data_IF_089348130835
#
_entry.id   IF_089348130835
#
_cell.length_a   1.000
_cell.length_b   1.000
_cell.length_c   1.000
_cell.angle_alpha   90.00
_cell.angle_beta   90.00
_cell.angle_gamma   90.00
#
_symmetry.space_group_name_H-M   'P 1'
#
loop_
_entity.id
_entity.type
_entity.pdbx_description
1 polymer ?
#
# COMPACT_ATOMS: atom_id res chain seq x y z
N UNK A 1 -17.72 2.10 -17.15
CA UNK A 1 -18.71 2.40 -15.69
C UNK A 1 -18.62 4.32 -15.81
N UNK A 2 -19.28 4.92 -15.06
CA UNK A 2 -19.34 6.11 -14.44
C UNK A 2 -18.78 6.69 -13.03
N UNK A 3 -18.35 7.51 -12.81
CA UNK A 3 -17.82 7.99 -11.32
C UNK A 3 -19.18 8.94 -11.03
N UNK A 4 -19.89 8.85 -10.00
CA UNK A 4 -21.02 9.78 -9.49
C UNK A 4 -20.13 11.30 -9.61
N UNK A 5 -21.13 12.34 -9.70
CA UNK A 5 -20.52 13.73 -9.43
C UNK A 5 -19.67 13.85 -8.44
N UNK A 6 -19.74 12.98 -7.08
CA UNK A 6 -19.42 13.19 -5.83
C UNK A 6 -18.07 12.37 -5.99
N UNK A 7 -17.86 11.73 -6.56
CA UNK A 7 -16.62 10.58 -6.89
C UNK A 7 -15.62 11.73 -7.72
N UNK A 8 -16.53 11.75 -8.60
CA UNK A 8 -15.21 13.02 -9.89
C UNK A 8 -14.60 14.23 -9.12
N UNK A 9 -15.54 14.77 -8.17
CA UNK A 9 -14.94 15.90 -7.52
C UNK A 9 -13.87 15.50 -6.68
N UNK A 10 -14.22 14.26 -5.53
CA UNK A 10 -13.33 13.75 -4.86
C UNK A 10 -11.51 13.58 -5.75
N UNK A 11 -12.01 12.81 -6.78
CA UNK A 11 -10.64 12.70 -7.68
C UNK A 11 -10.24 13.86 -7.93
N UNK A 12 -10.38 14.43 -8.85
CA UNK A 12 -9.82 15.77 -9.25
C UNK A 12 -9.34 16.91 -8.17
N UNK A 13 -10.06 16.71 -6.72
CA UNK A 13 -9.62 17.52 -5.79
C UNK A 13 -8.03 16.37 -5.42
N UNK A 14 -8.38 15.63 -5.07
CA UNK A 14 -7.28 15.03 -4.74
C UNK A 14 -5.85 14.28 -6.03
N UNK A 15 -6.16 14.57 -7.08
CA UNK A 15 -5.30 14.92 -8.37
C UNK A 15 -4.32 16.26 -8.00
N UNK A 16 -5.24 17.61 -8.13
CA UNK A 16 -4.81 18.78 -7.76
C UNK A 16 -4.20 19.10 -6.37
N UNK A 17 -4.53 18.31 -5.26
CA UNK A 17 -3.72 18.29 -4.29
C UNK A 17 -2.34 17.34 -4.42
N UNK A 18 -2.06 16.55 -5.13
CA UNK A 18 -1.31 15.56 -5.57
C UNK A 18 -0.42 16.93 -6.68
N UNK A 19 -0.35 17.39 -6.90
CA UNK A 19 0.27 18.34 -8.73
C UNK A 19 -0.11 17.37 -9.53
N UNK A 20 -1.08 16.54 -9.89
CA UNK A 20 -0.70 15.31 -10.60
C UNK A 20 -2.46 16.39 -11.74
N UNK A 21 -2.23 15.50 -13.37
CA UNK A 21 -3.08 15.26 -13.87
C UNK A 21 -4.39 13.91 -13.22
N UNK A 22 -5.89 13.86 -13.76
CA UNK A 22 -6.54 13.23 -12.97
C UNK A 22 -6.22 11.77 -13.65
N UNK A 23 -5.78 11.21 -14.63
CA UNK A 23 -5.36 10.57 -15.45
C UNK A 23 -4.31 9.77 -14.62
N UNK A 24 -3.37 10.80 -14.35
CA UNK A 24 -1.96 10.37 -13.62
C UNK A 24 -1.91 9.80 -12.40
N UNK A 25 -2.85 10.94 -11.68
CA UNK A 25 -3.48 10.21 -10.32
C UNK A 25 -4.22 8.63 -10.16
N UNK A 26 -5.62 8.61 -11.21
CA UNK A 26 -5.99 7.92 -10.76
C UNK A 26 -4.75 6.34 -10.97
N UNK A 27 -4.06 6.41 -12.11
CA UNK A 27 -3.36 5.17 -12.82
C UNK A 27 -2.17 4.96 -11.61
N UNK A 28 -1.67 5.89 -10.90
CA UNK A 28 -0.64 5.65 -9.56
C UNK A 28 -1.69 5.07 -8.49
N UNK A 29 -3.02 5.67 -8.33
CA UNK A 29 -3.88 4.97 -7.09
C UNK A 29 -3.89 3.50 -7.55
N UNK A 30 -4.50 3.60 -8.56
CA UNK A 30 -5.23 2.24 -8.99
C UNK A 30 -3.96 0.87 -9.02
N UNK A 31 -2.80 1.47 -9.65
CA UNK A 31 -1.68 0.43 -9.66
C UNK A 31 -1.16 0.22 -8.28
N UNK A 32 -1.31 0.86 -7.41
CA UNK A 32 -0.90 0.77 -5.95
C UNK A 32 -1.77 0.24 -5.19
N UNK A 33 -3.13 -0.04 -5.62
CA UNK A 33 -4.05 -0.85 -5.52
C UNK A 33 -4.05 -2.11 -5.61
N UNK A 34 -3.33 -2.39 -6.84
CA UNK A 34 -3.34 -3.31 -7.81
C UNK A 34 -2.39 -4.38 -7.04
N UNK A 35 -1.42 -3.51 -6.92
CA UNK A 35 0.12 -4.18 -6.39
C UNK A 35 -0.20 -4.30 -4.41
N UNK A 36 -1.01 -4.13 -4.12
CA UNK A 36 -1.04 -3.80 -2.74
C UNK A 36 -1.76 -5.22 -2.71
N UNK A 37 -3.04 -5.69 -3.51
CA UNK A 37 -3.83 -6.51 -3.49
C UNK A 37 -2.61 -7.97 -4.01
N UNK A 38 -1.99 -7.60 -4.99
CA UNK A 38 -1.39 -8.87 -5.23
C UNK A 38 -0.45 -9.35 -4.05
N UNK A 39 0.46 -8.13 -3.49
CA UNK A 39 1.65 -8.32 -2.72
C UNK A 39 0.71 -9.43 -1.22
N UNK A 40 -0.76 -9.03 -1.10
CA UNK A 40 -1.42 -9.87 -0.24
C UNK A 40 -2.18 -10.97 -0.58
N UNK A 41 -2.21 -11.61 -1.53
CA UNK A 41 -2.06 -12.75 -2.25
C UNK A 41 -1.22 -13.43 -2.08
N UNK A 42 -0.22 -13.13 -2.25
CA UNK A 42 1.35 -13.27 -2.23
C UNK A 42 1.98 -13.86 -0.79
N UNK A 43 1.77 -13.02 0.06
CA UNK A 43 1.56 -14.05 1.47
C UNK A 43 0.09 -14.64 1.72
N UNK A 44 -0.75 -14.57 1.57
CA UNK A 44 -1.74 -15.88 1.53
C UNK A 44 -1.24 -17.18 0.99
N UNK A 45 -0.45 -16.94 0.29
CA UNK A 45 -0.24 -18.48 -1.17
C UNK A 45 1.16 -18.85 0.25
N UNK A 46 2.06 -17.58 0.60
CA UNK A 46 3.15 -18.56 1.32
C UNK A 46 3.03 -19.21 2.69
N UNK A 47 2.00 -18.36 3.20
CA UNK A 47 1.41 -18.58 4.58
C UNK A 47 0.83 -20.01 4.50
N UNK A 48 0.12 -20.39 3.60
CA UNK A 48 -0.62 -21.92 2.62
C UNK A 48 0.95 -23.04 2.59
N UNK A 49 1.71 -22.61 2.05
CA UNK A 49 2.73 -23.42 2.10
C UNK A 49 3.69 -23.44 3.17
N UNK A 50 3.94 -23.01 4.01
CA UNK A 50 4.75 -22.18 5.37
C UNK A 50 4.52 -22.48 6.42
N UNK A 51 2.93 -21.70 6.83
CA UNK A 51 2.73 -21.29 7.57
C UNK A 51 2.73 -20.01 7.96
N UNK A 52 1.99 -19.80 9.01
CA UNK A 52 2.09 -18.28 9.19
C UNK A 52 3.46 -17.45 10.13
N UNK A 53 3.58 -16.14 9.73
CA UNK A 53 4.68 -15.93 10.88
C UNK A 53 4.30 -15.87 12.47
N UNK A 54 5.12 -16.01 13.33
CA UNK A 54 5.18 -16.07 14.47
C UNK A 54 5.36 -14.72 14.67
N UNK A 55 4.90 -14.54 16.02
CA UNK A 55 5.27 -12.54 16.75
C UNK A 55 6.62 -12.35 16.96
N UNK A 56 7.05 -14.12 17.20
CA UNK A 56 8.91 -13.87 17.86
C UNK A 56 9.74 -13.14 16.18
N UNK A 57 9.32 -14.43 15.42
CA UNK A 57 9.89 -13.94 13.75
C UNK A 57 9.51 -12.97 13.41
N UNK A 58 8.63 -11.37 13.49
CA UNK A 58 8.21 -10.88 12.78
C UNK A 58 8.45 -10.04 13.72
N UNK A 59 8.99 -9.91 15.01
CA UNK A 59 9.50 -9.08 15.98
C UNK A 59 11.40 -8.62 15.76
N UNK A 60 11.86 -10.03 15.54
CA UNK A 60 13.34 -10.20 14.58
C UNK A 60 13.33 -9.82 13.11
N UNK A 61 12.31 -9.53 12.50
CA UNK A 61 12.80 -9.51 11.17
C UNK A 61 12.32 -7.51 11.40
N UNK A 62 11.76 -6.68 12.54
CA UNK A 62 11.27 -5.53 12.43
C UNK A 62 12.94 -5.08 12.82
N UNK A 63 13.60 -6.19 13.96
CA UNK A 63 14.87 -5.43 14.53
C UNK A 63 15.89 -5.48 13.24
N UNK A 64 15.77 -6.37 12.52
CA UNK A 64 16.90 -6.28 10.89
C UNK A 64 16.67 -5.21 10.26
N UNK A 65 15.19 -4.78 10.19
CA UNK A 65 15.12 -3.31 8.97
C UNK A 65 15.41 -2.24 10.18
N UNK A 66 15.18 -2.41 11.06
CA UNK A 66 15.85 -0.80 12.22
C UNK A 66 17.31 -0.93 11.79
N UNK A 67 17.77 -2.09 12.13
CA UNK A 67 19.66 -1.79 12.00
C UNK A 67 19.83 -1.76 10.81
N UNK A 68 18.95 -2.17 9.39
CA UNK A 68 19.61 -1.74 8.30
C UNK A 68 19.43 -0.52 7.65
N UNK A 69 18.48 0.45 8.77
CA UNK A 69 17.92 1.79 8.18
C UNK A 69 16.78 1.91 7.40
N UNK A 70 16.33 0.64 7.02
CA UNK A 70 15.31 0.69 5.93
C UNK A 70 13.76 0.56 6.89
N UNK A 71 13.91 0.47 7.81
CA UNK A 71 12.52 0.78 9.26
C UNK A 71 12.82 2.05 9.87
N UNK A 72 11.92 3.37 9.44
CA UNK A 72 12.34 4.35 9.82
C UNK A 72 10.99 4.15 10.58
N UNK A 73 10.71 4.27 11.41
CA UNK A 73 9.14 4.64 12.47
C UNK A 73 8.95 6.11 12.46
N UNK A 74 8.75 6.89 11.70
CA UNK A 74 7.89 7.45 11.39
C UNK A 74 6.37 7.26 11.41
N UNK A 75 5.96 6.99 12.22
CA UNK A 75 4.20 6.66 12.44
C UNK A 75 4.20 8.38 12.11
N UNK A 76 3.65 8.71 11.17
CA UNK A 76 3.08 9.84 11.31
C UNK A 76 1.30 10.31 11.50
N UNK A 77 0.70 10.14 12.48
CA UNK A 77 -0.02 10.10 13.71
C UNK A 77 -1.29 10.89 12.59
#
# INVERSE_FOLDING_TARGET
>A
MSLSAESAAAVRKAASDAGMSVSGWVERTVGGIARRQAGLLAMDEYEAEHGAFTPEEREQARRTLRELGLLDVRVAG
#
